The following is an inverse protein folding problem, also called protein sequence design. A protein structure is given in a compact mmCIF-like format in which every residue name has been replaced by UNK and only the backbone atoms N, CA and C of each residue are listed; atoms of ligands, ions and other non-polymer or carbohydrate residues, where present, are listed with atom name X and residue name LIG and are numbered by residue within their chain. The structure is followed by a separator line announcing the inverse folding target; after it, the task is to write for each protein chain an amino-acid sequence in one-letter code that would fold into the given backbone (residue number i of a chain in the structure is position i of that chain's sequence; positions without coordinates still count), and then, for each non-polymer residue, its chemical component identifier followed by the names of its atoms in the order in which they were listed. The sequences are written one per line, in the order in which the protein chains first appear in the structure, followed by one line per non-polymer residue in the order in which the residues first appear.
data_IF_446854685027
#
_entry.id   IF_446854685027
#
_cell.length_a   1.000
_cell.length_b   1.000
_cell.length_c   1.000
_cell.angle_alpha   90.00
_cell.angle_beta   90.00
_cell.angle_gamma   90.00
#
_symmetry.space_group_name_H-M   'P 1'
#
loop_
_entity.id
_entity.type
_entity.pdbx_description
1 polymer ?
#
# COMPACT_ATOMS: atom_id res chain seq x y z
N UNK A 1 5.97 -0.23 -24.31
CA UNK A 1 5.13 0.25 -23.19
C UNK A 1 3.94 0.20 -22.65
N UNK A 2 3.26 -0.84 -21.73
CA UNK A 2 2.08 -0.95 -21.30
C UNK A 2 1.90 -0.05 -19.75
N UNK A 3 1.19 1.01 -19.82
CA UNK A 3 1.03 1.60 -18.65
C UNK A 3 -0.08 1.00 -18.54
N UNK A 4 -0.56 0.76 -16.95
CA UNK A 4 -1.60 0.45 -16.18
C UNK A 4 -1.92 1.61 -15.38
N UNK A 5 -3.60 2.17 -15.70
CA UNK A 5 -3.94 3.52 -15.39
C UNK A 5 -4.56 3.01 -13.74
N UNK A 6 -4.94 1.84 -13.59
CA UNK A 6 -5.81 1.50 -12.43
C UNK A 6 -4.89 0.83 -11.43
N UNK A 7 -4.31 0.89 -10.55
CA UNK A 7 -3.59 -0.09 -9.96
C UNK A 7 -3.42 0.08 -8.04
N UNK A 8 -3.16 -0.29 -7.35
CA UNK A 8 -3.74 0.31 -5.89
C UNK A 8 -2.57 0.18 -5.37
N UNK A 9 -1.44 0.46 -4.40
CA UNK A 9 -0.31 0.26 -3.54
C UNK A 9 -0.99 -1.22 -2.68
N UNK A 10 0.28 -2.42 -3.08
CA UNK A 10 0.39 -3.05 -2.49
C UNK A 10 1.69 -2.93 -1.10
N UNK A 11 0.83 -2.50 -0.35
CA UNK A 11 1.43 -2.50 1.18
C UNK A 11 1.59 -3.44 2.42
N UNK A 12 3.06 -3.01 2.80
CA UNK A 12 3.10 -3.98 4.28
C UNK A 12 2.30 -4.11 5.35
N UNK A 13 2.11 -4.90 6.04
CA UNK A 13 0.98 -4.89 6.78
C UNK A 13 1.47 -3.68 8.29
N UNK A 14 2.31 -4.02 8.40
CA UNK A 14 2.76 -2.44 9.45
C UNK A 14 1.78 -1.05 8.86
N UNK A 15 1.54 -0.39 7.48
CA UNK A 15 0.69 0.76 7.67
C UNK A 15 -0.89 0.01 8.38
N UNK A 16 -1.20 -1.03 7.76
CA UNK A 16 -2.71 -1.77 7.77
C UNK A 16 -2.79 -1.50 9.81
N UNK A 17 -1.76 -1.74 10.50
CA UNK A 17 -1.44 -2.05 11.73
C UNK A 17 -1.46 -0.44 12.23
N UNK A 18 -1.30 0.16 11.81
CA UNK A 18 -0.87 1.99 11.79
C UNK A 18 -2.28 2.33 11.90
N UNK A 19 -3.10 2.12 10.66
CA UNK A 19 -4.88 2.22 10.57
C UNK A 19 -5.37 1.64 11.64
N UNK A 20 -5.14 0.56 11.90
CA UNK A 20 -6.11 -0.07 13.27
C UNK A 20 -5.71 0.57 14.45
N UNK A 21 -4.72 0.41 15.02
CA UNK A 21 -4.20 1.59 16.21
C UNK A 21 -4.98 2.76 15.82
N UNK A 22 -5.03 3.61 15.25
CA UNK A 22 -5.28 4.90 14.97
C UNK A 22 -6.83 5.07 15.19
N UNK A 23 -8.23 4.17 14.90
CA UNK A 23 -8.98 3.64 14.56
C UNK A 23 -9.73 3.33 16.26
N UNK A 24 -8.37 2.24 16.94
CA UNK A 24 -8.96 1.86 18.26
C UNK A 24 -9.12 2.71 18.83
N UNK A 25 -8.33 3.70 18.91
CA UNK A 25 -7.51 4.84 20.17
C UNK A 25 -8.74 6.18 19.66
N UNK A 26 -9.27 6.30 18.83
CA UNK A 26 -10.07 7.20 18.02
C UNK A 26 -9.53 8.57 18.22
N UNK A 27 -8.21 8.26 17.87
CA UNK A 27 -6.98 9.63 17.28
C UNK A 27 -6.37 10.47 18.72
N UNK A 28 -6.45 9.72 19.85
CA UNK A 28 -5.86 10.18 20.75
C UNK A 28 -4.54 9.96 21.31
N UNK A 29 -3.64 9.79 20.78
CA UNK A 29 -2.67 9.26 20.46
C UNK A 29 -1.86 9.37 18.98
N UNK A 30 -1.80 10.20 18.57
CA UNK A 30 -1.19 10.61 17.11
C UNK A 30 0.63 10.39 17.48
N UNK A 31 0.89 9.25 16.54
CA UNK A 31 1.77 8.41 16.45
C UNK A 31 2.17 8.84 15.12
N UNK A 32 3.95 8.98 14.51
CA UNK A 32 4.04 8.64 13.14
C UNK A 32 4.31 6.89 13.25
N UNK A 33 3.51 6.57 11.16
CA UNK A 33 3.70 5.22 11.27
C UNK A 33 5.37 4.72 11.30
N UNK A 34 5.62 3.87 12.05
CA UNK A 34 6.70 3.21 11.79
C UNK A 34 6.74 2.02 10.69
N UNK A 35 7.26 2.28 9.38
CA UNK A 35 7.37 1.28 8.23
C UNK A 35 8.82 1.04 7.61
N UNK A 36 9.35 -0.14 7.94
CA UNK A 36 10.42 -0.19 7.50
C UNK A 36 10.61 0.06 5.96
N UNK A 37 11.67 0.65 5.93
CA UNK A 37 12.28 0.41 3.96
C UNK A 37 12.02 -1.22 3.39
N UNK A 38 12.56 -1.96 4.31
CA UNK A 38 12.51 -3.29 3.56
C UNK A 38 11.35 -3.97 3.78
N UNK A 39 10.61 -3.60 4.70
CA UNK A 39 8.91 -4.41 4.25
C UNK A 39 8.39 -3.45 2.93
N UNK A 40 8.22 -2.29 3.01
CA UNK A 40 8.35 -1.93 1.62
C UNK A 40 8.65 -2.51 0.29
N UNK A 41 10.12 -2.23 0.66
CA UNK A 41 10.78 -3.10 -0.74
C UNK A 41 10.33 -4.49 -0.81
N UNK A 42 10.18 -5.49 0.04
CA UNK A 42 9.51 -6.75 -0.23
C UNK A 42 8.26 -6.73 -0.81
N UNK A 43 7.34 -6.00 -0.56
CA UNK A 43 5.76 -5.81 -0.97
C UNK A 43 5.76 -4.98 -2.63
N UNK A 44 6.85 -4.06 -2.83
CA UNK A 44 6.90 -3.26 -3.72
C UNK A 44 7.42 -4.35 -5.11
N UNK A 45 8.51 -5.03 -4.43
CA UNK A 45 9.37 -6.23 -5.38
C UNK A 45 8.42 -7.20 -6.14
N UNK A 46 7.02 -7.79 -5.14
CA UNK A 46 6.41 -9.20 -5.01
C UNK A 46 4.90 -8.20 -6.63
N UNK A 47 5.18 -7.00 -6.37
CA UNK A 47 4.17 -6.20 -7.39
C UNK A 47 4.81 -5.98 -8.44
N UNK A 48 6.12 -5.76 -8.31
CA UNK A 48 6.97 -5.90 -9.49
C UNK A 48 7.10 -7.09 -10.32
N UNK A 49 7.25 -8.05 -9.75
CA UNK A 49 7.15 -9.78 -10.27
C UNK A 49 5.96 -9.99 -10.55
N UNK A 50 4.40 -9.47 -10.34
CA UNK A 50 3.49 -9.58 -11.04
C UNK A 50 3.37 -8.96 -12.51
N UNK A 51 3.59 -7.29 -12.33
CA UNK A 51 3.69 -6.86 -13.73
C UNK A 51 4.74 -7.34 -14.40
N UNK A 52 6.18 -8.08 -14.02
CA UNK A 52 6.94 -8.52 -14.87
C UNK A 52 6.11 -10.06 -15.98
N UNK A 53 5.39 -10.73 -14.61
CA UNK A 53 4.55 -11.91 -15.22
C UNK A 53 3.42 -11.35 -16.49
N UNK A 54 2.99 -10.34 -16.49
CA UNK A 54 2.38 -9.75 -17.52
C UNK A 54 2.10 -8.84 -18.59
N UNK A 55 3.67 -8.34 -18.89
CA UNK A 55 4.44 -7.21 -19.21
C UNK A 55 3.97 -6.04 -19.08
N UNK A 56 3.77 -5.33 -18.31
CA UNK A 56 3.31 -3.89 -17.53
C UNK A 56 4.36 -3.35 -17.19
N UNK A 57 4.84 -1.92 -18.36
CA UNK A 57 6.07 -1.42 -18.02
C UNK A 57 5.91 -0.40 -16.60
N UNK A 58 4.60 0.38 -16.65
CA UNK A 58 4.61 1.08 -15.44
C UNK A 58 2.86 1.09 -14.76
N UNK A 59 2.90 1.43 -13.54
CA UNK A 59 1.58 1.39 -12.94
C UNK A 59 1.56 2.45 -12.35
N UNK A 60 -0.07 3.61 -12.25
CA UNK A 60 -0.03 4.35 -11.53
C UNK A 60 -1.07 3.74 -10.22
N UNK A 61 -0.11 4.10 -9.01
CA UNK A 61 -0.31 3.65 -7.75
C UNK A 61 -1.48 4.32 -7.42
N UNK A 62 -2.35 4.23 -6.60
CA UNK A 62 -3.66 4.82 -5.63
C UNK A 62 -4.06 4.29 -4.43
N UNK A 63 -4.17 5.07 -2.84
CA UNK A 63 -4.41 3.88 -2.31
C UNK A 63 -5.76 3.42 -2.00
N UNK A 64 -5.67 1.86 -1.57
CA UNK A 64 -6.85 1.14 -1.79
C UNK A 64 -8.03 1.77 -1.64
N UNK A 65 -9.06 1.89 -2.50
CA UNK A 65 -10.24 2.76 -1.47
C UNK A 65 -11.29 1.97 -0.80
N UNK A 66 -11.07 0.68 -0.35
CA UNK A 66 -11.95 0.36 0.77
C UNK A 66 -11.17 0.35 2.33
N UNK A 67 -10.07 0.97 2.13
CA UNK A 67 -9.07 1.18 3.13
C UNK A 67 -9.46 2.61 3.62
N UNK A 68 -10.32 3.48 2.58
CA UNK A 68 -10.33 4.94 2.78
C UNK A 68 -11.38 5.33 3.78
N UNK A 69 -12.35 3.88 3.83
CA UNK A 69 -13.50 4.19 4.48
C UNK A 69 -14.88 4.94 3.65
N UNK A 70 -14.56 4.95 1.88
CA UNK A 70 -15.57 5.23 1.25
C UNK A 70 -15.98 4.07 0.10
N UNK A 71 -17.03 4.15 -0.31
CA UNK A 71 -17.69 3.32 -1.26
C UNK A 71 -18.39 4.29 -2.27
#
# INVERSE_FOLDING_TARGET
MIIDAHAHLVAPASLYAYRANLLADGGFHLSQPVIKDEEVAVTAQSNVDTMDAVGTDVQLLSPRPYHQGHS
#
